data_IF_562717126066
#
_entry.id   IF_562717126066
#
_cell.length_a   1.000
_cell.length_b   1.000
_cell.length_c   1.000
_cell.angle_alpha   90.00
_cell.angle_beta   90.00
_cell.angle_gamma   90.00
#
_symmetry.space_group_name_H-M   'P 1'
#
loop_
_entity.id
_entity.type
_entity.pdbx_description
1 polymer ?
#
# COMPACT_ATOMS: atom_id res chain seq x y z
N UNK A 1 -10.44 -38.97 6.58
CA UNK A 1 -10.06 -37.38 6.39
C UNK A 1 -8.87 -37.48 7.22
N UNK A 2 -8.25 -37.76 8.19
CA UNK A 2 -7.37 -38.03 9.02
C UNK A 2 -6.11 -37.93 7.99
N UNK A 3 -6.21 -38.73 7.16
CA UNK A 3 -5.08 -38.62 6.18
C UNK A 3 -4.97 -37.75 5.26
N UNK A 4 -6.29 -37.29 4.82
CA UNK A 4 -6.40 -36.27 3.71
C UNK A 4 -5.88 -34.38 4.33
N UNK A 5 -6.02 -34.40 5.73
CA UNK A 5 -5.53 -33.25 6.60
C UNK A 5 -4.11 -33.58 6.70
N UNK A 6 -3.53 -34.88 6.86
CA UNK A 6 -2.03 -35.27 7.03
C UNK A 6 -1.15 -34.03 5.75
N UNK A 7 -2.11 -34.95 4.99
CA UNK A 7 -1.25 -34.74 3.31
C UNK A 7 -0.93 -32.72 2.90
N UNK A 8 -1.96 -32.51 3.48
CA UNK A 8 -1.65 -30.89 3.39
C UNK A 8 -0.68 -30.14 4.21
N UNK A 9 0.24 -30.67 4.61
CA UNK A 9 1.33 -30.40 5.27
C UNK A 9 2.58 -31.06 4.85
N UNK A 10 2.22 -31.97 3.47
CA UNK A 10 3.34 -32.86 2.63
C UNK A 10 4.33 -31.46 2.08
N UNK A 11 5.54 -31.97 1.89
CA UNK A 11 6.86 -31.37 1.72
C UNK A 11 6.44 -30.82 -0.13
N UNK A 12 5.94 -31.45 -0.67
CA UNK A 12 5.62 -31.45 -1.88
C UNK A 12 4.22 -30.81 -2.23
N UNK A 13 4.43 -29.66 -3.40
CA UNK A 13 2.96 -28.38 -3.28
C UNK A 13 2.43 -28.93 -3.64
N UNK A 14 2.41 -29.92 -5.25
CA UNK A 14 1.43 -30.61 -6.07
C UNK A 14 0.53 -31.44 -5.33
N UNK A 15 0.99 -31.98 -3.98
CA UNK A 15 0.23 -33.26 -2.66
C UNK A 15 -0.50 -32.31 -2.08
N UNK A 16 -0.08 -31.03 -1.60
CA UNK A 16 -0.91 -30.21 -1.01
C UNK A 16 -2.06 -29.36 -1.50
N UNK A 17 -2.01 -28.98 -3.08
CA UNK A 17 -2.73 -28.57 -3.71
C UNK A 17 -4.21 -29.97 -3.99
N UNK A 18 -3.55 -31.06 -4.58
CA UNK A 18 -4.25 -32.17 -4.41
C UNK A 18 -5.44 -32.05 -3.11
N UNK A 19 -4.68 -32.40 -2.56
CA UNK A 19 -5.28 -32.94 -1.38
C UNK A 19 -6.49 -31.81 -0.58
N UNK A 20 -5.88 -30.24 -0.84
CA UNK A 20 -6.71 -28.82 -0.54
C UNK A 20 -7.63 -29.35 -1.47
N UNK A 21 -8.02 -29.27 -3.09
CA UNK A 21 -8.91 -29.15 -4.09
C UNK A 21 -10.11 -30.43 -3.70
N UNK A 22 -8.99 -31.46 -3.09
CA UNK A 22 -10.39 -33.20 -2.76
C UNK A 22 -11.01 -32.56 -1.62
N UNK A 23 -10.27 -32.26 -0.35
CA UNK A 23 -11.46 -31.53 0.57
C UNK A 23 -12.06 -30.88 0.07
N UNK A 24 -12.06 -29.66 -0.63
CA UNK A 24 -12.87 -28.82 -1.41
C UNK A 24 -13.91 -29.00 -2.04
N UNK A 25 -13.90 -30.45 -2.44
CA UNK A 25 -14.78 -30.90 -3.69
C UNK A 25 -15.95 -32.04 -2.29
N UNK A 26 -15.38 -32.51 -1.59
CA UNK A 26 -16.19 -33.77 -0.62
C UNK A 26 -17.59 -33.38 -0.63
N UNK A 27 -18.82 -34.06 -0.67
CA UNK A 27 -20.29 -33.75 -0.06
C UNK A 27 -20.30 -33.51 0.73
N UNK A 28 -21.31 -32.65 1.36
CA UNK A 28 -21.78 -31.82 2.89
C UNK A 28 -22.00 -33.40 3.99
N UNK A 29 -22.19 -34.61 3.85
CA UNK A 29 -22.50 -35.86 4.32
C UNK A 29 -20.96 -35.80 5.20
N UNK A 30 -19.87 -35.72 4.16
CA UNK A 30 -18.63 -36.15 4.47
C UNK A 30 -18.09 -35.06 5.72
N UNK A 31 -18.56 -33.95 5.21
CA UNK A 31 -17.82 -32.78 6.36
C UNK A 31 -18.75 -32.98 7.47
N UNK A 32 -19.86 -33.47 7.72
CA UNK A 32 -20.88 -33.10 8.90
C UNK A 32 -19.83 -33.66 10.03
N UNK A 33 -19.70 -32.95 11.11
CA UNK A 33 -19.55 -33.09 12.37
C UNK A 33 -17.65 -33.15 12.22
N UNK A 34 -17.20 -32.75 11.25
CA UNK A 34 -15.60 -32.70 11.05
C UNK A 34 -15.06 -31.17 10.34
N UNK A 35 -16.49 -29.99 10.47
CA UNK A 35 -16.23 -29.20 9.47
C UNK A 35 -15.10 -28.24 10.31
N UNK A 36 -14.92 -27.93 11.41
CA UNK A 36 -14.05 -27.15 12.14
C UNK A 36 -12.42 -28.18 11.95
N UNK A 37 -12.56 -28.91 12.25
CA UNK A 37 -11.18 -29.82 11.54
C UNK A 37 -11.02 -29.68 10.09
N UNK A 38 -11.33 -29.85 9.25
CA UNK A 38 -11.06 -29.46 7.79
C UNK A 38 -10.72 -28.08 7.73
N UNK A 39 -11.35 -26.97 7.93
CA UNK A 39 -11.13 -25.85 8.16
C UNK A 39 -9.89 -25.21 8.81
N UNK A 40 -9.76 -25.40 9.79
CA UNK A 40 -8.75 -25.48 10.92
C UNK A 40 -7.35 -26.01 9.56
N UNK A 41 -7.34 -26.80 9.40
CA UNK A 41 -6.54 -27.77 8.07
C UNK A 41 -6.22 -26.92 6.94
N UNK A 42 -6.94 -26.73 6.43
CA UNK A 42 -6.57 -25.64 5.42
C UNK A 42 -6.35 -24.07 5.52
N UNK A 43 -6.57 -23.59 6.49
CA UNK A 43 -6.14 -22.57 7.14
C UNK A 43 -4.66 -22.78 7.24
N UNK A 44 -4.59 -23.81 8.11
CA UNK A 44 -3.19 -23.73 8.41
C UNK A 44 -1.89 -23.78 7.11
N UNK A 45 -2.68 -24.27 5.77
CA UNK A 45 -2.05 -23.86 4.47
C UNK A 45 -1.72 -22.65 4.51
N UNK A 46 -2.88 -21.95 4.41
CA UNK A 46 -2.71 -20.56 4.09
C UNK A 46 -1.79 -19.66 4.58
N UNK A 47 -1.50 -19.67 6.11
CA UNK A 47 -0.24 -19.36 6.49
C UNK A 47 1.26 -19.11 5.80
N UNK A 48 1.54 -18.02 5.22
CA UNK A 48 2.76 -17.64 4.76
C UNK A 48 3.50 -18.11 5.88
N UNK A 49 4.25 -19.43 5.12
CA UNK A 49 5.59 -19.47 5.96
C UNK A 49 7.26 -18.93 4.58
N UNK A 50 7.61 -18.59 5.49
CA UNK A 50 8.88 -17.45 4.84
C UNK A 50 10.07 -18.29 4.02
N UNK A 51 9.76 -19.48 4.17
CA UNK A 51 11.06 -20.41 3.62
C UNK A 51 10.89 -21.10 2.37
N UNK A 52 9.57 -21.19 1.91
CA UNK A 52 8.99 -22.02 0.65
C UNK A 52 7.61 -21.14 0.01
N UNK A 53 7.76 -21.07 -1.25
CA UNK A 53 7.04 -20.51 -2.42
C UNK A 53 5.55 -21.50 -2.60
N UNK A 54 4.96 -21.53 -2.14
CA UNK A 54 4.19 -22.69 -2.02
C UNK A 54 2.64 -21.96 -2.08
N UNK A 55 2.63 -20.65 -3.15
CA UNK A 55 1.38 -19.78 -3.22
C UNK A 55 0.77 -20.74 -4.14
N UNK A 56 0.27 -21.63 -4.97
CA UNK A 56 -0.22 -22.80 -5.59
C UNK A 56 -1.39 -23.28 -4.42
N UNK A 57 -0.42 -23.64 -3.63
CA UNK A 57 -1.06 -24.72 -2.27
C UNK A 57 -2.10 -23.63 -1.59
N UNK A 58 -1.59 -22.56 -1.21
CA UNK A 58 -2.29 -21.49 -0.47
C UNK A 58 -3.58 -20.97 -1.37
N UNK A 59 -3.48 -20.94 -2.45
CA UNK A 59 -4.32 -20.43 -3.80
C UNK A 59 -5.91 -22.00 -4.01
N UNK A 60 -5.24 -22.63 -3.78
CA UNK A 60 -6.14 -23.68 -3.45
C UNK A 60 -6.68 -24.76 -2.19
N UNK A 61 -6.10 -24.38 -1.64
CA UNK A 61 -6.54 -24.05 -0.06
C UNK A 61 -7.63 -22.66 0.17
N UNK A 62 -7.15 -21.40 -0.06
CA UNK A 62 -8.80 -20.32 -0.52
C UNK A 62 -9.72 -21.13 -0.93
N UNK A 63 -9.16 -21.49 -2.51
CA UNK A 63 -10.67 -22.13 -3.11
C UNK A 63 -11.26 -23.28 -2.18
N UNK A 64 -10.71 -23.95 -1.37
CA UNK A 64 -11.32 -24.95 -0.89
C UNK A 64 -12.42 -24.60 0.08
N UNK A 65 -11.92 -23.42 0.64
CA UNK A 65 -12.71 -23.17 1.98
C UNK A 65 -14.03 -22.56 1.74
N UNK A 66 -13.93 -21.66 0.50
CA UNK A 66 -15.11 -21.20 0.28
C UNK A 66 -15.76 -21.81 -0.81
N UNK A 67 -15.25 -22.99 -1.32
CA UNK A 67 -16.33 -24.17 -2.16
C UNK A 67 -16.92 -24.97 -0.41
N UNK A 68 -16.12 -25.15 0.23
CA UNK A 68 -16.71 -25.76 1.45
C UNK A 68 -17.86 -25.45 2.25
N UNK A 69 -17.86 -23.63 2.29
CA UNK A 69 -18.79 -23.08 2.61
C UNK A 69 -19.81 -23.37 1.92
N UNK A 70 -20.07 -23.15 0.58
CA UNK A 70 -21.16 -23.69 -0.54
C UNK A 70 -21.83 -24.31 -0.30
N UNK A 71 -20.74 -25.76 -0.12
CA UNK A 71 -21.62 -27.01 -0.09
C UNK A 71 -21.99 -27.46 1.53
N UNK A 72 -21.82 -26.93 2.06
CA UNK A 72 -22.34 -27.03 3.80
C UNK A 72 -23.76 -25.74 4.08
N UNK A 73 -23.19 -24.83 3.38
CA UNK A 73 -24.39 -23.67 3.45
C UNK A 73 -24.31 -23.05 4.85
N UNK A 74 -25.22 -22.40 5.17
CA UNK A 74 -25.35 -21.50 6.23
C UNK A 74 -26.23 -21.62 7.12
N UNK A 75 -26.24 -21.60 8.38
CA UNK A 75 -27.32 -21.46 9.46
C UNK A 75 -26.75 -20.81 11.15
N UNK A 76 -27.71 -19.55 11.07
CA UNK A 76 -27.05 -18.47 12.42
C UNK A 76 -27.02 -19.58 13.61
N UNK A 77 -27.88 -20.46 13.95
CA UNK A 77 -27.89 -21.19 14.97
C UNK A 77 -27.70 -22.43 14.70
N UNK A 78 -26.77 -22.70 14.10
CA UNK A 78 -26.04 -23.96 13.43
C UNK A 78 -25.06 -24.48 14.14
N UNK A 79 -24.34 -26.03 13.63
CA UNK A 79 -23.38 -26.17 14.94
C UNK A 79 -22.29 -26.06 13.89
N UNK A 80 -20.76 -25.36 14.39
CA UNK A 80 -19.73 -25.07 13.82
C UNK A 80 -19.22 -26.46 12.82
N UNK A 81 -19.62 -27.39 13.71
CA UNK A 81 -18.91 -28.53 12.98
C UNK A 81 -19.82 -29.05 11.62
N UNK A 82 -20.72 -28.64 11.46
CA UNK A 82 -21.71 -28.81 10.46
C UNK A 82 -22.03 -27.89 9.40
N UNK A 83 -22.02 -26.86 9.32
CA UNK A 83 -22.31 -25.07 8.68
C UNK A 83 -21.95 -24.20 8.91
N UNK A 84 -21.89 -23.35 7.98
CA UNK A 84 -21.52 -22.04 8.83
C UNK A 84 -22.13 -20.96 9.39
N UNK A 85 -21.94 -20.68 10.47
CA UNK A 85 -22.67 -19.99 11.76
C UNK A 85 -22.01 -19.36 12.27
N UNK A 86 -22.09 -18.41 13.29
CA UNK A 86 -21.71 -17.77 14.08
C UNK A 86 -20.62 -17.74 15.39
N UNK A 87 -20.32 -19.01 15.20
CA UNK A 87 -19.35 -20.37 16.15
C UNK A 87 -17.66 -19.83 15.09
N UNK A 88 -18.12 -20.16 13.59
CA UNK A 88 -17.04 -20.11 12.69
C UNK A 88 -17.26 -18.88 12.01
N UNK A 89 -17.54 -18.47 11.41
CA UNK A 89 -17.89 -17.24 9.89
C UNK A 89 -16.45 -15.98 10.48
N UNK A 90 -16.72 -15.82 11.69
CA UNK A 90 -15.89 -15.11 11.80
C UNK A 90 -14.32 -14.87 11.42
N UNK A 91 -13.70 -16.59 11.67
CA UNK A 91 -12.39 -17.19 11.58
C UNK A 91 -12.77 -17.47 10.01
N UNK A 92 -13.30 -17.65 9.40
CA UNK A 92 -13.32 -17.94 7.98
C UNK A 92 -13.30 -16.24 7.23
N UNK A 93 -13.53 -15.65 7.53
CA UNK A 93 -13.61 -14.11 6.89
C UNK A 93 -11.77 -13.64 7.18
N UNK A 94 -11.58 -13.94 8.61
CA UNK A 94 -10.22 -13.35 9.07
C UNK A 94 -9.15 -13.99 7.73
N UNK A 95 -9.33 -15.60 8.07
CA UNK A 95 -8.67 -16.42 7.06
C UNK A 95 -8.72 -15.80 5.57
N UNK A 96 -9.76 -15.35 4.72
CA UNK A 96 -9.90 -14.58 3.38
C UNK A 96 -9.09 -13.62 3.44
N UNK A 97 -9.70 -12.42 4.43
CA UNK A 97 -9.07 -11.61 4.40
C UNK A 97 -7.55 -11.43 4.68
N UNK A 98 -6.67 -12.30 5.43
CA UNK A 98 -5.18 -12.18 5.96
C UNK A 98 -4.63 -12.91 4.10
N UNK A 99 -5.05 -13.24 3.50
CA UNK A 99 -4.99 -13.76 1.93
C UNK A 99 -4.76 -13.02 1.32
N UNK A 100 -5.22 -11.81 1.49
CA UNK A 100 -5.50 -10.49 0.66
C UNK A 100 -3.90 -9.61 0.82
N UNK A 101 -3.41 -10.26 2.00
CA UNK A 101 -1.76 -9.70 2.04
C UNK A 101 -0.87 -10.41 1.63
N UNK A 102 -1.32 -11.35 0.91
CA UNK A 102 0.12 -12.14 0.11
C UNK A 102 0.69 -11.52 -1.24
N UNK A 103 2.03 -11.36 -1.17
CA UNK A 103 2.61 -10.23 -1.69
C UNK A 103 3.95 -11.35 -2.08
N UNK A 104 3.83 -12.41 -1.54
CA UNK A 104 4.68 -13.35 -2.03
C UNK A 104 5.40 -13.04 -3.40
N UNK A 105 7.20 -13.17 -3.53
CA UNK A 105 7.41 -13.12 -4.94
C UNK A 105 8.51 -14.25 -5.10
N UNK A 106 8.33 -15.33 -5.88
CA UNK A 106 9.86 -16.29 -6.64
C UNK A 106 10.24 -15.46 -8.06
N UNK A 107 11.37 -16.56 -8.48
CA UNK A 107 11.47 -16.29 -10.62
C UNK A 107 10.31 -16.12 -11.05
N UNK A 108 9.47 -15.89 -10.77
CA UNK A 108 8.08 -16.06 -12.12
C UNK A 108 7.40 -14.18 -11.71
N UNK A 109 7.31 -13.78 -10.53
CA UNK A 109 7.29 -12.24 -10.01
C UNK A 109 6.14 -12.45 -8.84
N UNK A 110 5.10 -11.64 -8.85
CA UNK A 110 4.03 -11.77 -8.05
C UNK A 110 3.37 -13.07 -7.57
N UNK A 111 3.85 -14.07 -7.34
CA UNK A 111 2.76 -15.46 -7.04
C UNK A 111 1.94 -15.17 -6.13
N UNK A 112 2.32 -14.61 -5.12
CA UNK A 112 1.03 -14.09 -3.92
C UNK A 112 -0.38 -13.56 -4.53
N UNK A 113 -0.17 -12.86 -6.31
CA UNK A 113 -1.31 -12.01 -6.65
C UNK A 113 -2.27 -13.24 -7.07
N UNK A 114 -2.09 -14.74 -6.90
CA UNK A 114 -2.64 -15.84 -7.25
C UNK A 114 -3.70 -16.12 -6.23
N UNK A 115 -2.87 -16.62 -5.01
CA UNK A 115 -4.00 -16.39 -3.36
C UNK A 115 -4.71 -15.28 -3.22
N UNK A 116 -3.99 -13.95 -3.42
CA UNK A 116 -4.84 -12.60 -3.56
C UNK A 116 -6.57 -13.11 -4.39
N UNK A 117 -6.21 -13.69 -5.55
CA UNK A 117 -7.26 -12.98 -6.39
C UNK A 117 -8.29 -14.64 -6.22
N UNK A 118 -7.80 -15.35 -5.91
CA UNK A 118 -8.67 -16.95 -5.22
C UNK A 118 -9.49 -16.15 -3.82
N UNK A 119 -8.71 -15.35 -3.31
CA UNK A 119 -9.03 -14.78 -1.93
C UNK A 119 -10.11 -13.45 -2.40
N UNK A 120 -10.26 -12.43 -3.16
CA UNK A 120 -11.39 -11.76 -3.17
C UNK A 120 -12.54 -12.50 -3.73
N UNK A 121 -12.21 -13.47 -4.98
CA UNK A 121 -13.31 -14.57 -5.17
C UNK A 121 -14.00 -15.22 -3.71
N UNK A 122 -13.68 -15.47 -3.28
CA UNK A 122 -13.80 -16.52 -1.80
C UNK A 122 -14.37 -15.57 -1.27
N UNK A 123 -14.13 -14.43 -1.14
CA UNK A 123 -14.86 -12.96 0.07
C UNK A 123 -16.30 -12.98 -0.60
N UNK A 124 -16.47 -12.83 -2.22
CA UNK A 124 -17.30 -12.25 -2.67
C UNK A 124 -18.58 -13.68 -2.88
N UNK A 125 -18.19 -14.80 -3.14
CA UNK A 125 -18.69 -16.16 -3.06
C UNK A 125 -19.46 -16.04 -1.14
N UNK A 126 -18.85 -16.21 -0.46
CA UNK A 126 -19.11 -16.25 1.24
C UNK A 126 -20.12 -15.06 1.26
N UNK A 127 -19.73 -13.87 0.98
CA UNK A 127 -20.08 -12.70 1.18
C UNK A 127 -21.82 -13.00 0.82
N UNK A 128 -21.72 -13.27 -0.48
CA UNK A 128 -23.56 -13.12 -1.17
C UNK A 128 -24.47 -14.04 -0.83
N UNK A 129 -23.34 -15.28 -0.14
CA UNK A 129 -24.48 -16.61 0.32
C UNK A 129 -24.66 -15.86 1.77
N UNK A 130 -23.46 -15.68 2.36
CA UNK A 130 -24.23 -15.55 4.01
C UNK A 130 -25.32 -14.48 3.28
N UNK A 131 -25.12 -13.40 2.57
CA UNK A 131 -26.08 -11.89 2.33
C UNK A 131 -27.49 -12.70 2.37
N UNK A 132 -27.74 -13.51 1.28
CA UNK A 132 -28.21 -14.33 0.93
C UNK A 132 -29.58 -14.87 1.63
N UNK A 133 -28.54 -15.80 2.68
CA UNK A 133 -29.62 -17.17 3.69
C UNK A 133 -29.55 -16.25 4.91
N UNK A 134 -28.41 -15.64 5.47
CA UNK A 134 -28.16 -15.39 6.89
C UNK A 134 -27.55 -13.66 7.14
N UNK A 135 -27.86 -12.56 6.57
CA UNK A 135 -27.23 -11.57 6.44
C UNK A 135 -27.17 -11.19 7.58
N UNK A 136 -27.49 -11.40 9.11
CA UNK A 136 -27.33 -11.20 10.31
C UNK A 136 -25.68 -11.50 10.37
N UNK A 137 -25.03 -12.90 9.80
CA UNK A 137 -23.82 -12.99 10.45
C UNK A 137 -22.78 -12.48 9.76
N UNK A 138 -22.90 -11.00 8.91
CA UNK A 138 -21.95 -10.15 7.85
C UNK A 138 -22.05 -9.20 8.98
N UNK A 139 -21.17 -9.17 10.17
CA UNK A 139 -20.82 -8.03 10.87
C UNK A 139 -20.72 -6.87 10.20
N UNK A 140 -21.25 -5.51 10.78
CA UNK A 140 -20.69 -3.96 10.07
C UNK A 140 -19.06 -3.81 9.97
N UNK A 141 -17.79 -4.24 10.78
CA UNK A 141 -16.42 -4.01 10.62
C UNK A 141 -15.83 -5.13 9.48
N UNK A 142 -16.42 -6.25 9.83
CA UNK A 142 -16.30 -7.16 8.62
C UNK A 142 -16.76 -7.23 7.01
N UNK A 143 -17.65 -6.47 7.13
CA UNK A 143 -18.10 -6.13 5.68
C UNK A 143 -17.17 -4.96 4.88
N UNK A 144 -16.89 -3.81 5.52
CA UNK A 144 -16.05 -2.22 5.87
C UNK A 144 -14.79 -3.27 5.67
N UNK A 145 -13.93 -4.00 6.44
CA UNK A 145 -12.90 -4.74 5.93
C UNK A 145 -12.82 -5.18 4.58
N UNK A 146 -13.68 -6.08 4.27
CA UNK A 146 -13.81 -6.68 2.87
C UNK A 146 -13.96 -5.70 2.00
N UNK A 147 -15.28 -4.79 1.46
CA UNK A 147 -14.77 -3.29 1.05
C UNK A 147 -13.79 -2.54 1.06
N UNK A 148 -12.90 -2.41 2.04
CA UNK A 148 -11.75 -1.76 2.35
C UNK A 148 -10.60 -2.37 1.63
N UNK A 149 -10.50 -3.46 1.63
CA UNK A 149 -9.17 -4.15 1.26
C UNK A 149 -9.48 -4.41 -0.63
N UNK A 150 -10.65 -4.62 -0.90
CA UNK A 150 -10.64 -4.52 -2.73
C UNK A 150 -11.15 -3.68 -2.87
N UNK A 151 -11.15 -2.32 -2.59
CA UNK A 151 -10.72 -0.84 -2.92
C UNK A 151 -8.99 -0.83 -3.07
N UNK A 152 -8.39 -1.30 -1.88
CA UNK A 152 -6.81 -1.30 -2.29
C UNK A 152 -6.26 -2.16 -3.74
N UNK A 153 -6.74 -3.54 -3.68
CA UNK A 153 -6.32 -4.20 -4.53
C UNK A 153 -7.15 -3.99 -5.89
N UNK A 154 -7.83 -3.29 -6.01
CA UNK A 154 -8.90 -2.37 -6.91
C UNK A 154 -7.36 -1.04 -7.26
N UNK A 155 -6.95 -0.56 -6.18
CA UNK A 155 -5.78 0.82 -6.62
C UNK A 155 -4.53 0.48 -6.62
N UNK A 156 -3.87 -1.15 -6.48
CA UNK A 156 -2.55 -1.36 -7.08
C UNK A 156 -2.28 -1.68 -8.74
N UNK A 157 -1.42 -1.70 -9.13
CA UNK A 157 -0.25 -1.84 -10.25
C UNK A 157 -0.39 -2.97 -11.43
N UNK A 158 -1.53 -4.00 -11.43
CA UNK A 158 -1.47 -5.30 -11.75
C UNK A 158 -2.91 -5.12 -12.39
N UNK A 159 -3.26 -4.70 -13.80
CA UNK A 159 -3.90 -4.99 -14.63
C UNK A 159 -5.19 -5.99 -14.21
N UNK A 160 -5.31 -7.18 -14.18
CA UNK A 160 -5.44 -7.93 -14.42
C UNK A 160 -6.30 -8.40 -13.12
N UNK A 161 -5.92 -8.01 -12.06
CA UNK A 161 -6.01 -8.38 -10.13
C UNK A 161 -6.64 -6.99 -10.32
N UNK A 162 -6.69 -5.95 -10.60
CA UNK A 162 -6.95 -4.59 -10.60
C UNK A 162 -8.62 -4.84 -10.91
N UNK A 163 -8.79 -5.09 -11.85
CA UNK A 163 -9.99 -5.52 -13.04
C UNK A 163 -10.90 -6.45 -12.11
N UNK A 164 -10.03 -7.70 -11.43
CA UNK A 164 -11.14 -8.72 -10.61
C UNK A 164 -11.68 -7.87 -9.62
N UNK A 165 -10.57 -7.07 -8.37
CA UNK A 165 -11.00 -6.51 -7.29
C UNK A 165 -12.11 -5.36 -7.64
N UNK A 166 -12.44 -4.95 -8.54
CA UNK A 166 -13.00 -3.82 -9.25
C UNK A 166 -14.38 -4.72 -9.33
N UNK A 167 -14.80 -5.90 -10.29
CA UNK A 167 -15.56 -6.87 -10.22
C UNK A 167 -16.07 -6.76 -9.14
N UNK A 168 -15.10 -7.84 -8.21
CA UNK A 168 -15.98 -8.35 -6.85
C UNK A 168 -16.41 -7.36 -6.02
N UNK A 169 -16.03 -6.08 -6.38
CA UNK A 169 -16.39 -4.43 -5.06
C UNK A 169 -17.96 -4.57 -6.07
N UNK A 170 -17.66 -3.98 -7.02
CA UNK A 170 -19.34 -3.96 -7.82
C UNK A 170 -19.79 -5.04 -7.46
N UNK A 171 -19.64 -6.23 -7.47
CA UNK A 171 -20.70 -7.24 -7.20
C UNK A 171 -21.30 -7.09 -6.23
N UNK A 172 -20.37 -6.71 -5.30
CA UNK A 172 -21.06 -7.22 -3.61
C UNK A 172 -21.87 -5.91 -3.39
N UNK A 173 -21.58 -4.42 -3.89
CA UNK A 173 -22.51 -3.44 -4.28
C UNK A 173 -23.97 -3.60 -4.56
N UNK A 174 -23.53 -3.87 -6.05
CA UNK A 174 -24.42 -3.94 -6.25
C UNK A 174 -25.62 -5.56 -6.32
N UNK A 175 -25.27 -6.54 -5.12
CA UNK A 175 -26.24 -7.30 -5.28
C UNK A 175 -27.05 -7.16 -4.34
N UNK A 176 -28.86 -7.61 -5.08
CA UNK A 176 -29.85 -6.85 -4.56
C UNK A 176 -30.73 -8.43 -4.69
N UNK A 177 -31.41 -8.60 -3.74
CA UNK A 177 -32.37 -9.55 -3.90
C UNK A 177 -34.22 -9.30 -3.94
N UNK A 178 -34.97 -9.76 -3.92
CA UNK A 178 -36.67 -9.50 -3.95
C UNK A 178 -36.32 -8.02 -2.40
N UNK A 179 -35.87 -7.94 -1.35
CA UNK A 179 -36.25 -7.37 -0.50
C UNK A 179 -35.36 -5.87 -0.18
N UNK A 180 -34.23 -5.62 -1.37
CA UNK A 180 -33.45 -4.79 -1.38
C UNK A 180 -32.17 -5.37 -1.24
N UNK A 181 -30.99 -4.83 -0.85
CA UNK A 181 -29.52 -4.81 -1.31
C UNK A 181 -29.45 -6.54 -0.04
N UNK A 182 -28.62 -7.20 -0.71
CA UNK A 182 -28.18 -8.41 -0.40
C UNK A 182 -26.66 -8.23 0.91
N UNK A 183 -26.43 -7.44 0.58
CA UNK A 183 -25.10 -7.25 0.98
C UNK A 183 -25.31 -6.40 2.31
N UNK A 184 -25.35 -6.51 3.62
CA UNK A 184 -25.99 -5.46 4.66
C UNK A 184 -24.32 -4.84 4.91
N UNK A 185 -24.24 -3.22 5.62
CA UNK A 185 -23.61 -2.39 6.08
C UNK A 185 -22.16 -2.21 4.91
N UNK A 186 -22.49 -2.23 4.02
CA UNK A 186 -21.82 -1.52 2.94
C UNK A 186 -21.45 0.11 3.42
N UNK A 187 -20.20 0.39 3.60
CA UNK A 187 -19.58 2.02 4.10
C UNK A 187 -19.88 2.79 2.92
N UNK A 188 -20.57 4.08 3.24
CA UNK A 188 -21.26 5.04 2.71
C UNK A 188 -21.44 4.45 1.21
N UNK A 189 -22.86 3.25 1.45
CA UNK A 189 -23.39 3.03 0.06
C UNK A 189 -23.90 3.97 -0.67
N UNK A 190 -24.62 4.73 0.11
CA UNK A 190 -25.45 5.65 -1.17
C UNK A 190 -24.45 6.25 -2.15
N UNK A 191 -23.45 7.05 -1.33
CA UNK A 191 -22.26 7.46 -2.04
C UNK A 191 -21.88 6.81 -3.21
N UNK A 192 -21.21 5.66 -2.74
CA UNK A 192 -21.43 4.48 -4.02
C UNK A 192 -21.75 4.41 -4.99
N UNK A 193 -22.82 4.37 -4.48
CA UNK A 193 -24.05 3.76 -5.61
C UNK A 193 -24.19 4.77 -6.66
N UNK A 194 -24.07 6.20 -6.35
CA UNK A 194 -23.80 7.55 -7.14
C UNK A 194 -22.56 7.48 -7.76
N UNK A 195 -21.25 7.17 -7.53
CA UNK A 195 -19.91 7.08 -8.00
C UNK A 195 -19.79 6.09 -9.07
N UNK A 196 -20.60 4.91 -8.73
CA UNK A 196 -20.26 3.73 -9.91
C UNK A 196 -21.86 3.23 -9.78
N UNK A 197 -22.90 3.70 -10.75
CA UNK A 197 -24.26 3.44 -10.82
C UNK A 197 -23.80 1.94 -11.81
N UNK A 198 -24.36 1.28 -11.77
CA UNK A 198 -24.42 -0.17 -11.76
C UNK A 198 -24.40 -0.63 -13.45
N UNK A 199 -25.05 0.74 -13.92
CA UNK A 199 -25.25 0.72 -15.82
C UNK A 199 -23.81 1.04 -16.21
N UNK A 200 -23.23 2.31 -15.43
CA UNK A 200 -21.50 2.35 -16.04
C UNK A 200 -20.58 1.72 -15.54
N UNK A 201 -20.70 1.31 -14.31
CA UNK A 201 -20.20 0.30 -13.97
C UNK A 201 -19.50 -1.11 -14.54
N UNK A 202 -20.40 -1.17 -15.54
CA UNK A 202 -20.44 -2.51 -16.40
C UNK A 202 -19.45 -2.36 -17.77
N UNK A 203 -19.63 -0.90 -17.89
CA UNK A 203 -19.15 -0.53 -19.14
C UNK A 203 -17.55 0.12 -19.16
N UNK A 204 -16.96 0.15 -18.19
CA UNK A 204 -15.89 0.48 -17.50
C UNK A 204 -15.22 -0.74 -18.28
N UNK A 205 -13.56 -0.13 -18.71
CA UNK A 205 -12.79 -1.24 -19.20
C UNK A 205 -11.98 -1.26 -17.65
N UNK A 206 -12.14 -2.20 -16.38
CA UNK A 206 -11.24 -1.89 -15.35
C UNK A 206 -9.71 -2.11 -15.64
N UNK A 207 -9.59 -3.10 -16.88
CA UNK A 207 -8.20 -3.09 -17.10
C UNK A 207 -7.18 -2.08 -17.61
N UNK A 208 -8.10 -0.97 -18.27
CA UNK A 208 -7.48 -0.11 -19.11
C UNK A 208 -7.00 1.05 -17.81
N UNK A 209 -6.05 1.25 -17.38
CA UNK A 209 -5.43 2.20 -16.41
C UNK A 209 -6.48 3.61 -16.72
N UNK A 210 -6.22 3.77 -17.44
CA UNK A 210 -6.86 5.16 -18.05
C UNK A 210 -8.60 5.50 -18.44
N UNK A 211 -9.13 4.46 -18.00
CA UNK A 211 -10.50 4.10 -17.19
C UNK A 211 -10.65 4.21 -15.65
N UNK A 212 -9.93 3.10 -15.18
CA UNK A 212 -9.79 2.54 -14.37
C UNK A 212 -9.49 3.97 -12.77
N UNK A 213 -8.49 3.98 -13.01
CA UNK A 213 -7.74 4.95 -12.08
C UNK A 213 -8.69 6.40 -12.03
N UNK A 214 -9.30 7.00 -12.33
CA UNK A 214 -9.90 7.97 -12.55
C UNK A 214 -10.95 8.17 -11.75
N UNK A 215 -12.02 6.53 -11.99
CA UNK A 215 -12.62 6.28 -11.04
C UNK A 215 -12.90 5.82 -9.66
N UNK A 216 -11.52 5.31 -9.33
CA UNK A 216 -10.99 4.61 -8.17
C UNK A 216 -10.57 5.19 -7.42
N UNK A 217 -10.19 6.94 -7.61
CA UNK A 217 -9.79 7.82 -6.95
C UNK A 217 -10.69 8.79 -6.18
N UNK A 218 -11.59 8.26 -6.79
CA UNK A 218 -13.19 9.06 -5.81
C UNK A 218 -13.41 8.42 -4.81
N UNK A 219 -12.99 7.41 -4.55
CA UNK A 219 -13.05 6.56 -3.00
C UNK A 219 -12.08 7.41 -2.20
N UNK A 220 -11.15 8.23 -2.56
CA UNK A 220 -10.14 9.15 -1.53
C UNK A 220 -11.15 9.57 -0.96
N UNK A 221 -12.20 10.54 -1.58
CA UNK A 221 -13.41 11.13 -0.70
C UNK A 221 -13.74 10.52 0.57
N UNK A 222 -14.15 9.46 0.42
CA UNK A 222 -14.84 8.89 1.35
C UNK A 222 -13.75 8.13 2.02
N UNK A 223 -13.61 8.62 3.89
CA UNK A 223 -13.00 8.51 5.03
C UNK A 223 -12.49 7.03 5.09
N UNK A 224 -14.04 6.19 5.05
CA UNK A 224 -13.66 4.44 5.18
C UNK A 224 -12.62 3.74 4.41
N UNK A 225 -12.79 4.40 2.68
CA UNK A 225 -11.66 3.97 1.98
C UNK A 225 -10.29 4.44 1.67
N UNK A 226 -10.37 5.84 2.21
CA UNK A 226 -9.00 6.39 1.75
C UNK A 226 -7.86 5.90 2.27
N UNK A 227 -7.50 5.23 3.13
CA UNK A 227 -6.55 5.02 3.67
C UNK A 227 -5.89 3.38 2.93
N UNK A 228 -6.83 2.75 2.49
CA UNK A 228 -6.57 1.50 1.56
C UNK A 228 -6.25 1.89 0.35
N UNK A 229 -6.91 2.93 -0.09
CA UNK A 229 -6.89 2.86 -1.58
C UNK A 229 -5.62 3.72 -1.62
N UNK A 230 -5.29 4.79 -0.93
CA UNK A 230 -3.54 5.39 -0.94
C UNK A 230 -2.74 4.22 -0.62
N UNK A 231 -2.63 3.39 0.15
CA UNK A 231 -1.98 2.26 0.21
C UNK A 231 -1.63 1.83 -1.15
N UNK A 232 -2.63 1.04 -1.78
CA UNK A 232 -3.14 0.68 -3.33
C UNK A 232 -2.13 1.93 -4.24
N UNK A 233 -2.73 2.86 -4.00
CA UNK A 233 -2.05 3.90 -5.16
C UNK A 233 -0.58 4.36 -5.15
N UNK A 234 -0.18 3.81 -3.53
CA UNK A 234 1.35 4.10 -3.38
C UNK A 234 2.37 3.25 -4.40
N UNK A 235 1.75 1.95 -4.55
CA UNK A 235 2.51 1.03 -5.55
C UNK A 235 2.46 1.05 -7.28
N UNK A 236 0.72 1.99 -7.36
CA UNK A 236 0.51 2.31 -8.82
C UNK A 236 1.64 3.62 -9.13
N UNK A 237 1.34 4.17 -8.43
CA UNK A 237 1.88 6.04 -9.08
C UNK A 237 3.70 5.97 -8.37
N UNK A 238 4.13 5.25 -7.74
CA UNK A 238 5.23 4.95 -7.37
C UNK A 238 5.59 3.28 -7.89
N UNK A 239 5.45 2.93 -8.63
CA UNK A 239 5.54 1.61 -9.68
C UNK A 239 6.80 1.97 -10.59
N UNK A 240 6.50 0.79 -11.49
CA UNK A 240 7.86 0.75 -13.01
C UNK A 240 6.69 0.90 -14.23
N UNK A 241 5.77 0.73 -14.16
CA UNK A 241 4.60 0.35 -15.32
C UNK A 241 4.49 1.81 -15.70
N UNK A 242 4.86 2.35 -16.87
CA UNK A 242 4.50 3.94 -17.37
C UNK A 242 3.06 3.83 -17.42
N UNK A 243 2.49 2.97 -18.43
CA UNK A 243 0.82 3.74 -18.77
C UNK A 243 0.65 3.76 -16.90
N UNK A 244 0.38 2.66 -16.22
CA UNK A 244 -0.20 2.54 -14.84
C UNK A 244 0.54 3.67 -13.81
N UNK A 245 1.71 4.42 -13.82
CA UNK A 245 2.04 5.27 -13.30
C UNK A 245 1.45 6.84 -14.15
N UNK A 246 1.39 7.05 -15.30
CA UNK A 246 0.70 7.94 -16.00
C UNK A 246 -0.72 8.04 -15.20
N UNK A 247 -1.33 7.02 -15.61
CA UNK A 247 -2.74 7.32 -15.19
C UNK A 247 -3.23 7.06 -13.89
N UNK A 248 -2.29 6.72 -12.85
CA UNK A 248 -2.69 6.71 -11.74
C UNK A 248 -2.38 8.15 -10.70
N UNK A 249 -0.78 8.64 -11.29
CA UNK A 249 -0.60 10.14 -11.32
C UNK A 249 -1.52 10.78 -11.60
N UNK A 250 -1.65 11.19 -12.89
CA UNK A 250 -2.68 11.72 -13.03
C UNK A 250 -3.73 11.87 -12.44
N UNK A 251 -4.82 10.95 -12.45
CA UNK A 251 -5.74 10.88 -11.26
C UNK A 251 -5.84 11.03 -10.18
N UNK A 252 -4.67 10.96 -9.75
CA UNK A 252 -4.49 11.45 -7.57
C UNK A 252 -4.60 12.70 -8.00
N UNK A 253 -3.83 13.70 -9.30
CA UNK A 253 -3.44 14.79 -8.96
C UNK A 253 -4.79 15.54 -9.31
N UNK A 254 -5.93 15.00 -9.91
CA UNK A 254 -6.90 15.71 -10.31
C UNK A 254 -8.23 15.20 -9.13
N UNK A 255 -7.97 14.31 -8.37
CA UNK A 255 -8.66 14.37 -6.96
C UNK A 255 -7.76 15.35 -6.12
N UNK A 256 -6.35 15.88 -5.45
CA UNK A 256 -6.03 16.29 -5.00
C UNK A 256 -6.38 18.11 -5.29
N UNK A 257 -6.14 18.42 -6.61
CA UNK A 257 -6.70 19.76 -7.02
C UNK A 257 -8.11 19.90 -6.69
N UNK A 258 -8.92 19.13 -6.97
CA UNK A 258 -10.14 19.20 -6.06
C UNK A 258 -10.64 19.37 -4.25
N UNK A 259 -9.67 19.24 -3.53
CA UNK A 259 -9.48 19.28 -2.59
C UNK A 259 -8.39 20.35 -2.20
N UNK A 260 -7.60 21.05 -2.80
CA UNK A 260 -6.73 22.00 -2.60
C UNK A 260 -6.93 23.18 -2.02
N UNK A 261 -7.85 23.49 -1.82
CA UNK A 261 -8.90 24.81 -1.56
C UNK A 261 -9.70 24.63 -0.39
N UNK A 262 -9.71 23.40 0.31
CA UNK A 262 -10.62 22.89 1.33
C UNK A 262 -9.79 22.59 2.28
N UNK A 263 -9.13 22.88 3.28
CA UNK A 263 -7.72 22.88 4.10
C UNK A 263 -8.22 21.58 4.95
N UNK A 264 -9.85 21.57 5.35
CA UNK A 264 -10.01 20.59 6.30
C UNK A 264 -9.91 19.02 5.06
N UNK A 265 -10.27 18.98 4.08
CA UNK A 265 -10.25 17.69 3.24
C UNK A 265 -8.39 17.29 3.06
N UNK A 266 -7.73 18.70 2.68
CA UNK A 266 -6.26 18.80 2.38
C UNK A 266 -5.82 17.84 3.58
N UNK A 267 -5.69 18.27 5.07
CA UNK A 267 -5.60 18.05 6.15
C UNK A 267 -5.34 16.47 6.73
N UNK A 268 -7.16 16.09 6.28
CA UNK A 268 -7.69 14.86 6.52
C UNK A 268 -6.86 13.81 5.53
N UNK A 269 -6.77 14.14 4.36
CA UNK A 269 -5.89 13.61 3.52
C UNK A 269 -4.17 13.46 3.67
N UNK A 270 -3.82 14.23 3.94
CA UNK A 270 -2.28 14.63 4.21
C UNK A 270 -2.43 13.88 5.62
N UNK A 271 -2.93 13.49 6.88
CA UNK A 271 -3.01 12.69 7.60
C UNK A 271 -3.44 11.27 7.25
N UNK A 272 -3.83 11.15 6.37
CA UNK A 272 -4.12 9.96 6.13
C UNK A 272 -2.74 9.15 5.10
N UNK A 273 -2.20 9.90 4.44
CA UNK A 273 -0.85 9.65 3.99
C UNK A 273 0.32 9.61 4.77
N UNK A 274 0.58 10.39 5.83
CA UNK A 274 1.23 10.02 6.55
C UNK A 274 0.97 8.24 7.62
N UNK A 275 -0.29 8.63 7.83
CA UNK A 275 -0.30 6.73 8.57
C UNK A 275 0.20 5.82 7.89
N UNK A 276 -0.69 6.04 6.48
CA UNK A 276 0.18 5.00 5.32
C UNK A 276 1.54 4.60 5.36
N UNK A 277 2.50 5.93 5.67
CA UNK A 277 3.76 5.86 5.37
C UNK A 277 4.32 4.87 6.58
N UNK A 278 3.93 5.62 7.86
CA UNK A 278 4.45 5.02 9.57
C UNK A 278 3.75 3.82 9.42
N UNK A 279 2.80 2.94 9.22
CA UNK A 279 2.28 1.66 9.27
C UNK A 279 3.12 0.85 8.28
N UNK A 280 4.05 1.74 7.18
CA UNK A 280 4.77 0.92 5.96
C UNK A 280 6.18 1.15 6.72
N UNK A 281 6.88 1.48 7.50
CA UNK A 281 8.10 2.20 7.40
C UNK A 281 9.18 0.50 7.72
N UNK A 282 9.97 0.31 6.95
CA UNK A 282 10.91 -0.38 6.13
C UNK A 282 10.38 -1.39 5.43
N UNK A 283 8.88 -1.73 5.26
CA UNK A 283 8.63 -2.14 4.40
C UNK A 283 8.63 -1.60 2.91
N UNK A 284 9.82 -2.00 2.11
CA UNK A 284 10.65 -1.56 0.80
C UNK A 284 9.43 -2.01 -0.14
N UNK A 285 8.31 -2.41 0.09
CA UNK A 285 7.65 -2.81 -1.17
C UNK A 285 6.40 -2.03 -1.36
N UNK A 286 6.23 -1.23 -0.31
CA UNK A 286 5.43 0.12 0.14
C UNK A 286 6.18 1.53 0.15
N UNK A 287 7.16 1.33 1.34
CA UNK A 287 7.57 3.05 1.29
C UNK A 287 8.70 3.09 0.04
N UNK A 288 8.84 2.99 -0.26
CA UNK A 288 10.03 3.31 -1.49
C UNK A 288 9.00 3.80 -2.31
N UNK A 289 8.29 3.17 -3.24
CA UNK A 289 6.92 3.72 -4.36
C UNK A 289 6.46 4.48 -3.89
N UNK A 290 6.27 4.56 -2.38
CA UNK A 290 5.33 5.60 -1.48
C UNK A 290 6.10 7.23 -1.48
N UNK A 291 7.39 7.21 -1.48
CA UNK A 291 8.44 8.48 -1.35
C UNK A 291 8.80 8.42 -2.88
N UNK A 292 8.07 7.96 -3.91
CA UNK A 292 8.25 8.12 -5.13
C UNK A 292 6.97 8.82 -5.58
N UNK A 293 5.97 9.07 -5.07
CA UNK A 293 4.52 9.34 -4.81
C UNK A 293 4.40 10.67 -4.61
N UNK A 294 4.92 10.77 -3.22
CA UNK A 294 5.33 11.43 -2.04
C UNK A 294 6.07 13.34 -3.05
N UNK A 295 7.14 12.85 -3.35
CA UNK A 295 8.19 13.32 -4.94
C UNK A 295 7.53 14.32 -5.47
N UNK A 296 6.65 13.04 -6.44
CA UNK A 296 6.20 13.57 -7.80
C UNK A 296 4.57 14.76 -6.97
N UNK A 297 4.10 14.33 -5.85
CA UNK A 297 2.79 15.30 -4.87
C UNK A 297 3.58 16.77 -4.73
N UNK A 298 4.73 16.49 -4.31
CA UNK A 298 5.52 17.47 -4.00
C UNK A 298 5.69 18.20 -5.24
N UNK A 299 6.33 17.94 -6.01
CA UNK A 299 6.48 18.59 -7.13
C UNK A 299 5.67 19.13 -8.42
N UNK A 300 4.29 18.46 -7.87
CA UNK A 300 3.04 19.30 -8.97
C UNK A 300 2.23 19.92 -7.53
N UNK A 301 3.38 20.74 -6.63
CA UNK A 301 1.86 21.70 -5.50
C UNK A 301 0.84 21.32 -4.76
N UNK A 302 1.12 19.91 -4.49
CA UNK A 302 -0.23 19.44 -3.98
C UNK A 302 -0.62 19.72 -2.60
N UNK A 303 1.00 19.97 -1.95
CA UNK A 303 1.04 21.00 -0.86
C UNK A 303 1.08 22.17 -0.38
N UNK A 304 1.04 22.71 -1.37
CA UNK A 304 1.19 24.40 -1.71
C UNK A 304 0.95 25.29 -0.40
N UNK A 305 -0.59 24.74 -0.35
CA UNK A 305 -1.43 25.50 0.93
C UNK A 305 -0.42 25.39 2.37
N UNK A 306 0.03 24.44 2.70
CA UNK A 306 1.02 24.06 3.77
C UNK A 306 2.79 24.80 3.54
N UNK A 307 3.01 25.58 2.20
CA UNK A 307 3.90 26.96 2.67
C UNK A 307 3.38 28.32 3.29
N UNK A 308 2.67 28.48 3.59
CA UNK A 308 2.25 29.76 4.28
C UNK A 308 2.19 29.64 5.90
N UNK A 309 2.32 28.17 6.24
CA UNK A 309 2.93 28.48 7.90
C UNK A 309 3.98 27.69 8.13
N UNK A 310 5.00 28.02 9.20
CA UNK A 310 6.33 27.80 9.15
C UNK A 310 6.28 26.19 10.69
N UNK A 311 6.93 25.25 10.12
CA UNK A 311 6.60 24.07 10.57
C UNK A 311 5.32 23.44 10.76
N UNK A 312 4.70 23.74 9.31
CA UNK A 312 3.49 22.64 9.39
C UNK A 312 3.39 21.36 9.68
N UNK A 313 2.46 20.86 10.72
CA UNK A 313 2.78 19.55 11.77
C UNK A 313 2.93 18.76 10.26
N UNK A 314 2.28 18.42 9.17
CA UNK A 314 2.46 17.82 8.00
C UNK A 314 4.30 17.49 7.90
N UNK A 315 4.54 18.75 7.53
CA UNK A 315 5.80 18.96 7.07
C UNK A 315 7.23 18.18 8.37
N UNK A 316 6.74 18.56 9.45
CA UNK A 316 7.53 17.88 10.54
C UNK A 316 7.28 16.57 10.42
N UNK A 317 6.00 15.96 10.58
CA UNK A 317 5.90 14.39 10.21
C UNK A 317 6.09 13.99 9.55
N UNK A 318 6.55 14.06 8.35
CA UNK A 318 6.54 13.74 7.07
C UNK A 318 7.78 13.46 6.99
N UNK A 319 9.43 14.69 7.66
CA UNK A 319 10.92 14.77 7.81
C UNK A 319 11.03 13.67 8.59
N UNK A 320 10.16 13.44 10.13
CA UNK A 320 10.55 12.20 11.20
C UNK A 320 10.34 10.77 10.26
N UNK A 321 9.42 10.33 9.70
CA UNK A 321 9.03 9.09 8.91
C UNK A 321 10.49 9.11 7.80
N UNK A 322 10.37 10.03 6.68
CA UNK A 322 11.93 9.81 5.94
C UNK A 322 13.14 9.82 6.67
N UNK A 323 13.33 10.39 7.60
CA UNK A 323 14.62 9.96 8.49
C UNK A 323 14.61 8.78 9.09
N UNK A 324 13.23 8.28 9.47
CA UNK A 324 13.59 7.29 10.29
C UNK A 324 13.57 5.59 9.39
N UNK A 325 13.39 5.86 7.85
CA UNK A 325 12.91 5.15 6.82
C UNK A 325 14.68 5.16 5.76
N UNK A 326 14.76 6.38 6.20
CA UNK A 326 16.64 6.25 5.92
C UNK A 326 17.46 6.19 6.54
N UNK A 327 17.30 5.77 7.72
CA UNK A 327 18.58 5.69 9.19
C UNK A 327 19.15 4.38 8.58
N UNK A 328 20.79 4.58 8.74
CA UNK A 328 21.68 3.49 8.36
C UNK A 328 21.18 2.77 7.43
N UNK A 329 20.14 2.91 6.23
CA UNK A 329 19.51 2.31 4.71
C UNK A 329 20.64 2.17 4.06
N UNK A 330 21.05 0.73 3.57
CA UNK A 330 22.40 0.67 1.99
C UNK A 330 21.48 0.86 1.25
N UNK A 331 19.75 0.96 1.22
CA UNK A 331 19.19 0.31 -0.40
C UNK A 331 19.83 1.78 -1.02
N UNK A 332 20.28 1.82 -1.86
CA UNK A 332 20.11 2.92 -3.10
C UNK A 332 18.95 3.51 -3.81
N UNK A 333 18.17 2.68 -3.83
CA UNK A 333 17.19 3.28 -4.59
C UNK A 333 15.81 3.76 -3.71
N UNK A 334 16.27 3.18 -2.37
CA UNK A 334 15.59 4.08 -0.65
C UNK A 334 15.83 5.30 -0.55
N UNK A 335 17.38 5.58 -0.70
CA UNK A 335 17.92 6.70 -0.42
C UNK A 335 17.56 7.45 -1.88
N UNK A 336 17.66 6.97 -2.98
CA UNK A 336 17.50 8.17 -3.71
C UNK A 336 16.13 8.71 -3.97
N UNK A 337 15.37 7.72 -3.23
CA UNK A 337 13.69 8.44 -3.35
C UNK A 337 13.37 9.11 -2.14
N UNK A 338 14.62 9.01 -1.39
CA UNK A 338 14.08 9.87 -0.12
C UNK A 338 15.03 11.47 -0.21
N UNK A 339 15.56 11.20 -1.08
CA UNK A 339 16.68 12.80 -1.59
C UNK A 339 15.83 13.47 -2.23
N UNK A 340 14.95 13.01 -3.08
CA UNK A 340 13.99 13.80 -4.02
C UNK A 340 12.77 14.11 -3.20
N UNK A 341 12.18 13.69 -1.88
CA UNK A 341 11.51 13.58 -1.12
C UNK A 341 12.03 14.99 -0.26
N UNK A 342 13.40 14.77 0.16
CA UNK A 342 13.73 15.69 1.19
C UNK A 342 14.03 17.12 0.08
N UNK A 343 14.67 17.27 -1.23
CA UNK A 343 14.59 18.32 -2.32
C UNK A 343 13.27 19.18 -2.13
N UNK A 344 11.82 18.09 -2.57
CA UNK A 344 10.92 18.68 -2.52
C UNK A 344 10.53 19.32 -1.17
N UNK A 345 10.55 19.00 -0.19
CA UNK A 345 10.61 19.53 0.94
C UNK A 345 10.96 20.71 1.71
N UNK A 346 12.13 21.30 0.89
CA UNK A 346 13.08 22.37 1.35
C UNK A 346 11.90 23.82 0.80
N UNK A 347 11.28 23.48 -0.01
CA UNK A 347 9.80 24.41 -0.16
C UNK A 347 9.36 25.13 0.91
N UNK A 348 8.91 23.84 2.32
CA UNK A 348 8.22 24.52 3.46
C UNK A 348 9.29 25.32 3.96
N UNK A 349 8.71 26.86 5.00
CA UNK A 349 9.58 27.49 5.84
C UNK A 349 9.64 26.87 7.10
N UNK A 350 10.71 27.58 7.88
CA UNK A 350 10.61 27.41 9.31
C UNK A 350 11.64 26.45 9.77
N UNK A 351 11.90 25.72 11.00
CA UNK A 351 12.71 24.77 10.93
C UNK A 351 13.09 23.68 9.75
N UNK A 352 11.48 22.42 9.34
CA UNK A 352 11.85 22.43 8.89
C UNK A 352 12.62 22.45 7.79
N UNK A 353 12.67 23.12 7.06
CA UNK A 353 13.59 23.36 6.12
C UNK A 353 14.96 23.57 6.72
N UNK A 354 15.59 24.08 7.69
CA UNK A 354 17.16 23.69 7.86
C UNK A 354 17.34 22.42 8.07
N UNK A 355 16.55 21.40 8.79
CA UNK A 355 16.64 20.39 8.93
C UNK A 355 16.73 19.00 7.69
N UNK A 356 15.78 19.83 7.04
CA UNK A 356 15.72 19.06 5.60
C UNK A 356 17.32 19.59 5.09
N UNK A 357 17.68 20.89 4.68
CA UNK A 357 18.99 20.78 4.28
C UNK A 357 19.80 19.97 4.97
N UNK A 358 20.16 20.29 6.00
CA UNK A 358 21.20 19.42 6.74
C UNK A 358 21.12 17.85 6.51
N UNK A 359 19.96 17.41 6.13
CA UNK A 359 19.73 15.67 6.36
C UNK A 359 20.09 15.80 4.61
N UNK A 360 20.38 16.39 3.30
CA UNK A 360 20.85 16.31 2.06
C UNK A 360 22.14 16.71 2.41
N UNK A 361 22.92 17.42 3.33
CA UNK A 361 24.25 17.96 3.54
C UNK A 361 24.77 16.39 3.88
N UNK A 362 24.54 15.85 4.70
CA UNK A 362 24.76 14.35 5.05
C UNK A 362 24.92 13.17 4.36
N UNK A 363 23.72 13.53 3.50
CA UNK A 363 23.93 13.06 2.39
C UNK A 363 25.04 12.92 1.70
N UNK A 364 25.30 14.14 1.14
CA UNK A 364 26.83 14.93 0.44
C UNK A 364 28.12 13.97 0.83
N UNK A 365 28.34 13.57 2.10
CA UNK A 365 28.95 12.46 2.79
C UNK A 365 28.80 11.19 3.09
N UNK A 366 27.30 10.57 2.12
CA UNK A 366 26.82 9.17 1.93
C UNK A 366 28.55 8.44 2.26
N UNK A 367 28.17 7.09 2.51
CA UNK A 367 29.75 5.96 2.17
C UNK A 367 29.73 6.14 0.70
N UNK A 368 28.40 5.66 -0.21
CA UNK A 368 28.39 5.46 -1.09
C UNK A 368 28.65 6.44 -2.44
N UNK A 369 29.08 6.49 -3.38
CA UNK A 369 29.76 8.12 -4.38
C UNK A 369 28.59 8.17 -5.30
N UNK A 370 27.46 6.80 -5.33
CA UNK A 370 26.67 7.55 -6.24
C UNK A 370 25.35 7.90 -5.62
N UNK A 371 25.53 8.00 -4.29
CA UNK A 371 24.44 8.98 -3.21
C UNK A 371 25.14 10.22 -3.67
N UNK A 372 26.20 10.27 -3.11
CA UNK A 372 27.12 12.05 -3.13
C UNK A 372 26.91 12.61 -4.48
N UNK A 373 26.76 12.03 -5.77
CA UNK A 373 26.46 12.31 -6.97
C UNK A 373 25.05 12.65 -7.00
N UNK A 374 24.26 11.36 -6.88
CA UNK A 374 22.67 12.17 -6.78
C UNK A 374 22.06 13.25 -5.94
N UNK A 375 22.99 12.94 -4.57
CA UNK A 375 22.29 14.25 -3.82
C UNK A 375 22.78 15.92 -4.29
N UNK A 376 24.41 15.76 -4.92
CA UNK A 376 24.40 17.01 -5.23
C UNK A 376 23.73 17.43 -6.16
N UNK A 377 23.59 16.61 -7.28
CA UNK A 377 22.53 17.48 -8.72
C UNK A 377 21.32 17.19 -8.49
N UNK A 378 20.72 16.71 -7.28
CA UNK A 378 19.11 17.32 -7.08
C UNK A 378 19.03 18.24 -6.40
N UNK A 379 20.52 18.80 -5.07
CA UNK A 379 19.78 19.96 -4.61
C UNK A 379 20.38 20.96 -5.62
N UNK A 380 21.42 21.07 -6.39
CA UNK A 380 21.24 22.18 -7.22
C UNK A 380 19.69 22.06 -7.92
N UNK A 381 19.43 20.89 -8.87
CA UNK A 381 18.40 21.23 -9.47
C UNK A 381 17.06 22.13 -8.32
N UNK A 382 16.65 21.64 -7.15
CA UNK A 382 15.64 21.79 -6.08
C UNK A 382 16.23 23.78 -5.72
N UNK A 383 17.62 23.95 -5.80
CA UNK A 383 17.60 25.67 -5.41
C UNK A 383 17.62 26.24 -6.86
N UNK A 384 17.63 25.86 -7.93
CA UNK A 384 17.56 26.52 -9.25
C UNK A 384 15.92 26.14 -9.19
N UNK A 385 14.94 25.41 -8.68
CA UNK A 385 13.67 25.42 -8.48
C UNK A 385 13.01 26.05 -7.26
N UNK A 386 13.34 26.16 -6.07
CA UNK A 386 13.00 26.93 -5.15
C UNK A 386 13.47 28.16 -5.01
N UNK A 387 14.31 29.06 -5.58
CA UNK A 387 15.36 29.85 -5.68
C UNK A 387 14.76 31.17 -4.54
N UNK A 388 13.73 30.81 -3.49
CA UNK A 388 13.59 31.85 -2.22
C UNK A 388 13.87 30.74 -1.06
N UNK A 389 14.87 29.69 -1.21
CA UNK A 389 15.35 28.94 -0.09
C UNK A 389 16.72 29.40 0.43
N UNK A 390 17.12 30.17 -0.28
CA UNK A 390 19.25 30.53 -0.01
C UNK A 390 18.82 32.11 -0.53
N UNK A 391 19.82 32.76 0.05
CA UNK A 391 20.23 34.17 -0.43
C UNK A 391 20.77 34.27 -1.92
N UNK A 392 20.22 35.36 -2.08
CA UNK A 392 20.63 35.76 -3.58
C UNK A 392 22.19 35.74 -3.96
N UNK A 393 22.29 36.59 -2.90
CA UNK A 393 23.73 36.63 -2.52
C UNK A 393 25.08 35.16 -2.49
N UNK A 394 24.48 34.73 -1.76
CA UNK A 394 25.59 33.18 -1.80
C UNK A 394 24.89 32.18 -3.00
N UNK A 395 23.75 32.33 -3.33
CA UNK A 395 23.45 30.58 -4.44
C UNK A 395 24.43 30.51 -5.41
N UNK A 396 24.97 31.54 -6.34
CA UNK A 396 25.50 31.03 -7.17
C UNK A 396 27.20 30.42 -6.87
N UNK A 397 27.48 31.29 -5.67
CA UNK A 397 28.60 30.62 -4.81
C UNK A 397 28.04 28.67 -4.86
N UNK A 398 27.03 28.92 -3.92
CA UNK A 398 26.69 27.34 -3.51
C UNK A 398 26.13 26.55 -4.83
N UNK A 399 25.94 27.04 -5.62
CA UNK A 399 25.58 26.16 -7.06
C UNK A 399 26.71 25.79 -7.39
N UNK A 400 27.90 26.63 -7.57
CA UNK A 400 29.69 26.12 -7.88
C UNK A 400 29.62 25.44 -6.69
N UNK A 401 29.67 25.57 -6.06
CA UNK A 401 30.41 23.93 -4.57
C UNK A 401 29.90 22.50 -5.52
N UNK A 402 28.25 22.78 -5.67
CA UNK A 402 27.45 21.61 -5.72
C UNK A 402 28.13 21.03 -7.13
N UNK A 403 28.02 21.55 -8.42
CA UNK A 403 28.52 21.76 -9.93
C UNK A 403 30.47 21.14 -9.78
N UNK A 404 30.87 21.99 -9.45
CA UNK A 404 32.94 21.67 -9.53
C UNK A 404 33.27 20.76 -8.35
N UNK A 405 32.73 20.62 -7.64
CA UNK A 405 33.28 19.14 -6.99
C UNK A 405 32.86 18.02 -7.43
N UNK A 406 34.06 16.85 -7.12
CA UNK A 406 33.68 15.61 -7.95
C UNK A 406 33.80 14.97 -6.40
N UNK A 407 31.91 14.58 -6.45
CA UNK A 407 31.34 14.18 -4.96
C UNK A 407 31.66 12.76 -5.01
N UNK A 408 32.48 11.78 -5.68
CA UNK A 408 33.09 10.59 -5.53
C UNK A 408 34.51 10.83 -5.33
N UNK A 409 35.23 11.91 -5.43
CA UNK A 409 36.32 11.89 -4.48
C UNK A 409 35.98 11.32 -2.90
N UNK A 410 37.66 10.94 -2.22
CA UNK A 410 37.55 10.28 -0.18
C UNK A 410 36.85 11.28 0.43
N UNK A 411 36.02 10.58 1.25
CA UNK A 411 35.09 11.45 2.36
C UNK A 411 36.10 12.49 3.39
N UNK A 412 37.39 12.50 3.33
CA UNK A 412 37.70 13.55 3.99
C UNK A 412 37.78 14.98 2.86
N UNK A 413 37.99 14.54 2.07
CA UNK A 413 38.43 15.52 0.53
C UNK A 413 36.63 16.63 0.95
N UNK A 414 35.59 15.93 0.63
CA UNK A 414 34.28 15.86 0.23
C UNK A 414 33.98 16.32 1.84
N UNK A 415 34.02 16.48 2.66
CA UNK A 415 33.63 16.90 4.05
C UNK A 415 33.97 18.40 4.08
N UNK A 416 35.18 18.59 3.50
CA UNK A 416 35.50 20.26 3.28
C UNK A 416 34.39 21.27 2.87
N UNK A 417 34.33 21.13 1.39
CA UNK A 417 33.13 21.46 0.63
C UNK A 417 31.26 20.93 0.94
N UNK A 418 31.22 20.15 2.03
CA UNK A 418 30.37 20.09 2.86
C UNK A 418 30.45 21.17 3.93
N UNK A 419 30.97 21.47 4.63
CA UNK A 419 31.08 22.32 5.50
C UNK A 419 30.98 23.56 4.77
N UNK A 420 31.79 24.29 4.02
CA UNK A 420 31.08 25.30 3.35
C UNK A 420 30.17 25.27 3.00
N UNK A 421 29.41 24.41 2.52
CA UNK A 421 27.96 24.48 2.16
C UNK A 421 27.08 25.02 3.44
N UNK A 422 27.61 24.18 4.14
CA UNK A 422 26.83 24.45 5.63
C UNK A 422 26.96 25.77 6.17
N UNK A 423 27.87 26.11 6.03
CA UNK A 423 28.44 27.84 6.12
C UNK A 423 27.57 28.67 5.64
N UNK A 424 27.17 28.99 4.32
CA UNK A 424 26.71 28.94 3.07
C UNK A 424 25.16 29.04 3.26
N UNK A 425 24.47 28.18 3.94
CA UNK A 425 23.19 27.99 4.10
C UNK A 425 22.66 28.19 5.56
N UNK A 426 23.59 28.29 6.02
CA UNK A 426 23.31 28.93 7.49
C UNK A 426 22.72 27.55 8.55
N UNK A 427 23.40 26.23 8.10
CA UNK A 427 22.87 25.43 9.06
C UNK A 427 24.30 24.65 9.35
N UNK A 428 24.25 24.05 10.74
CA UNK A 428 25.15 23.43 11.94
C UNK A 428 26.02 21.61 10.81
N UNK A 429 26.93 22.76 11.06
CA UNK A 429 28.28 21.43 10.53
C UNK A 429 28.20 20.26 11.43
N UNK A 430 27.93 19.18 10.42
CA UNK A 430 27.98 17.87 11.22
C UNK A 430 29.23 17.79 11.75
N UNK A 431 28.81 17.42 12.85
CA UNK A 431 29.94 16.80 14.17
C UNK A 431 30.16 15.29 14.39
N UNK A 432 31.49 14.93 13.87
CA UNK A 432 31.62 13.52 13.94
C UNK A 432 31.44 12.65 15.67
N UNK A 433 30.42 12.20 15.61
CA UNK A 433 30.18 11.47 17.20
C UNK A 433 31.56 10.25 17.16
N UNK A 434 32.38 10.21 17.97
CA UNK A 434 33.13 9.27 18.79
C UNK A 434 32.72 7.86 18.40
N UNK A 435 32.85 6.84 17.62
CA UNK A 435 32.82 5.33 18.47
C UNK A 435 33.29 5.14 19.71
N UNK A 436 32.57 4.81 20.42
CA UNK A 436 33.10 4.16 21.96
C UNK A 436 33.85 2.84 21.75
N UNK A 437 35.26 3.39 22.36
CA UNK A 437 36.59 2.13 22.44
C UNK A 437 35.50 1.36 22.78
N UNK A 438 35.54 -0.19 21.88
CA UNK A 438 35.53 -1.37 21.57
C UNK A 438 36.20 -1.71 23.11
N UNK A 439 35.96 -1.56 24.15
CA UNK A 439 37.10 -2.25 25.39
C UNK A 439 36.89 -3.81 25.21
#
# INVERSE_FOLDING_TARGET
>A
MDAYLAELQSPEEMTRCGFAMALGALPGFLLRGRLQQVLAGLRAVTLCSEDVSFAESRRDAVKAIARICQTVGVRAEGTPDEVVCKGNVSQIYCTLLDCLRDYTTDSRGDVGAWVREAAMTSLMDLTLLLGRDQPELIEAPTCQRVMCCLAQQASEKIDHFRAHAAHVFMTLLHAAGPAGPTVPHVPHRAELEQLFPRSEAASVNWTAPSQAFPRITQLLGLPAYRYHVLLGLAVSVGGLTESTVRHSTQSLFVHMKGIQNDRQALESFSGTLLQVFEDNLLNDRVSVPLLKMLDQMLANGCFDVFTAEEDHPFCVKLLELCKAETSKSKDVQKLRSSIAVFCGMAQFPGGVRRKVLLQLLLLLCHPFPVIRKTTASQVYEMLLTYSGVVGADVLDEVLAVLSDTAWDLELLLVRGHRNRLCDLLGVPRPQLVPKPAVG
#
